data_IF_792919443815
#
_entry.id   IF_792919443815
#
_cell.length_a   1.000
_cell.length_b   1.000
_cell.length_c   1.000
_cell.angle_alpha   90.00
_cell.angle_beta   90.00
_cell.angle_gamma   90.00
#
_symmetry.space_group_name_H-M   'P 1'
#
loop_
_entity.id
_entity.type
_entity.pdbx_description
1 polymer ?
#
# COMPACT_ATOMS: atom_id res chain seq x y z
N UNK A 1 39.90 -0.46 18.62
CA UNK A 1 39.72 0.91 19.10
C UNK A 1 38.27 0.45 20.01
N UNK A 2 37.89 0.87 21.00
CA UNK A 2 37.01 0.45 22.41
C UNK A 2 35.40 0.60 21.42
N UNK A 3 34.39 -0.25 21.55
CA UNK A 3 33.31 -0.68 20.83
C UNK A 3 32.06 0.63 21.44
N UNK A 4 32.82 1.67 22.52
CA UNK A 4 31.97 2.51 22.49
C UNK A 4 32.47 3.72 21.74
N UNK A 5 33.52 3.88 21.42
CA UNK A 5 34.16 4.84 20.37
C UNK A 5 33.61 4.67 19.13
N UNK A 6 33.76 3.39 18.56
CA UNK A 6 32.82 3.34 17.39
C UNK A 6 31.66 3.60 17.47
N UNK A 7 30.64 3.10 18.05
CA UNK A 7 29.37 3.05 18.61
C UNK A 7 28.99 4.72 18.19
N UNK A 8 29.70 5.49 18.92
CA UNK A 8 29.78 6.91 19.10
C UNK A 8 29.93 8.01 17.56
N UNK A 9 30.87 6.89 16.59
CA UNK A 9 30.76 7.38 15.43
C UNK A 9 29.16 6.83 14.41
N UNK A 10 28.86 5.73 14.81
CA UNK A 10 27.83 5.50 14.17
C UNK A 10 26.19 6.09 14.71
N UNK A 11 26.05 6.88 15.20
CA UNK A 11 25.13 7.39 16.07
C UNK A 11 24.95 9.13 15.57
N UNK A 12 26.29 9.34 15.38
CA UNK A 12 26.51 10.35 14.21
C UNK A 12 25.61 10.55 12.92
N UNK A 13 25.86 9.25 12.35
CA UNK A 13 24.95 8.90 10.95
C UNK A 13 24.00 8.04 11.31
N UNK A 14 23.12 8.02 12.06
CA UNK A 14 22.03 7.23 11.98
C UNK A 14 20.75 7.65 11.34
N UNK A 15 20.08 7.35 10.53
CA UNK A 15 18.74 7.65 9.96
C UNK A 15 17.84 7.10 10.51
N UNK A 16 16.78 8.08 11.11
CA UNK A 16 15.27 7.29 11.32
C UNK A 16 14.55 6.45 10.49
N UNK A 17 13.73 5.86 10.83
CA UNK A 17 13.03 4.82 9.77
C UNK A 17 11.84 4.80 10.01
N UNK A 18 11.43 4.69 11.36
CA UNK A 18 9.87 4.89 11.69
C UNK A 18 9.92 5.34 13.32
N UNK A 19 8.63 5.61 13.73
CA UNK A 19 8.59 6.65 15.52
C UNK A 19 7.45 5.38 15.86
N UNK A 20 7.21 4.37 17.02
CA UNK A 20 6.56 3.71 17.25
C UNK A 20 5.54 4.52 18.68
N UNK A 21 6.50 5.27 19.30
CA UNK A 21 6.08 6.31 20.44
C UNK A 21 6.46 7.75 20.29
N UNK A 22 5.19 8.54 19.96
CA UNK A 22 5.57 10.05 19.95
C UNK A 22 4.83 10.50 21.21
N UNK A 23 5.77 11.33 22.67
CA UNK A 23 4.69 12.03 23.30
C UNK A 23 6.19 13.13 23.64
N UNK A 24 5.65 14.80 23.69
CA UNK A 24 6.59 15.88 23.26
C UNK A 24 8.07 15.56 22.49
N UNK A 25 8.33 14.42 21.67
CA UNK A 25 9.33 13.80 20.97
C UNK A 25 9.18 12.49 20.59
N UNK A 26 10.20 12.02 19.56
CA UNK A 26 10.21 10.59 19.68
C UNK A 26 10.71 9.72 20.94
N UNK A 27 9.53 8.71 21.38
CA UNK A 27 9.95 8.13 22.47
C UNK A 27 10.55 6.91 22.78
N UNK A 28 10.04 6.03 21.21
CA UNK A 28 10.53 4.37 20.63
C UNK A 28 10.82 4.94 19.49
N UNK A 29 12.13 4.75 18.84
CA UNK A 29 12.03 4.76 17.09
C UNK A 29 12.72 3.87 16.69
N UNK A 30 12.63 3.22 15.48
CA UNK A 30 13.94 2.49 14.80
C UNK A 30 15.19 3.52 13.68
N UNK A 31 15.80 2.74 13.72
CA UNK A 31 16.79 3.78 12.86
C UNK A 31 17.88 2.48 12.33
N UNK A 32 18.86 3.43 10.99
CA UNK A 32 19.36 2.34 10.68
C UNK A 32 20.63 3.31 10.05
N UNK A 33 21.86 2.59 10.37
CA UNK A 33 23.31 3.26 9.88
C UNK A 33 23.70 2.74 8.14
N UNK A 34 24.96 3.58 8.16
CA UNK A 34 25.31 3.39 6.64
C UNK A 34 25.57 1.95 5.86
N UNK A 35 25.62 0.97 6.79
CA UNK A 35 25.96 -0.19 6.41
C UNK A 35 24.56 -1.03 6.32
N UNK A 36 23.48 -0.35 6.59
CA UNK A 36 21.72 -1.20 6.68
C UNK A 36 21.66 -1.75 8.09
N UNK A 37 22.45 -1.35 9.06
CA UNK A 37 22.13 -2.44 10.34
C UNK A 37 21.37 -1.21 11.14
N UNK A 38 20.02 -1.96 11.31
CA UNK A 38 19.20 -1.29 12.18
C UNK A 38 19.12 -1.56 13.41
N UNK A 39 18.67 -0.25 14.18
CA UNK A 39 18.35 0.07 15.79
C UNK A 39 17.36 0.47 16.18
N UNK A 40 17.01 -0.17 17.39
CA UNK A 40 15.55 0.36 18.50
C UNK A 40 16.67 1.18 19.29
N UNK A 41 16.11 2.52 19.44
CA UNK A 41 16.34 3.68 20.36
C UNK A 41 15.17 4.30 21.22
N UNK A 42 15.36 3.78 22.66
CA UNK A 42 14.41 4.02 23.47
C UNK A 42 14.77 5.00 24.29
N UNK A 43 13.46 6.02 24.71
CA UNK A 43 14.00 7.09 25.37
C UNK A 43 14.16 6.28 27.39
N UNK A 44 14.97 6.65 28.32
CA UNK A 44 14.88 5.92 29.33
C UNK A 44 14.81 6.90 30.04
N UNK A 45 15.11 8.17 30.33
CA UNK A 45 15.34 9.26 30.89
C UNK A 45 15.63 10.61 31.26
N UNK A 46 15.08 11.63 31.44
CA UNK A 46 15.23 13.00 31.30
C UNK A 46 16.38 13.44 32.65
N UNK A 47 17.41 13.79 32.24
CA UNK A 47 18.17 14.35 33.48
C UNK A 47 18.31 16.00 33.00
N UNK A 48 19.04 16.61 34.01
CA UNK A 48 19.10 18.15 34.10
C UNK A 48 20.11 18.71 32.37
N UNK A 49 20.91 17.09 32.06
CA UNK A 49 22.39 17.26 31.06
C UNK A 49 21.11 16.89 29.52
N UNK A 50 19.89 16.58 29.70
CA UNK A 50 19.08 15.86 28.67
C UNK A 50 19.05 14.91 28.69
N UNK A 51 18.09 14.27 27.45
CA UNK A 51 17.51 13.04 27.56
C UNK A 51 18.97 11.96 27.76
N UNK A 52 18.39 11.15 28.06
CA UNK A 52 19.03 9.28 28.03
C UNK A 52 18.33 8.33 27.55
N UNK A 53 19.18 7.45 26.19
CA UNK A 53 18.89 6.84 25.43
C UNK A 53 19.35 5.59 25.49
N UNK A 54 17.99 4.16 25.32
CA UNK A 54 19.20 2.78 25.01
C UNK A 54 19.10 3.01 23.44
N UNK A 55 20.23 2.58 23.19
CA UNK A 55 20.28 1.88 21.64
C UNK A 55 20.22 -0.05 21.31
N UNK A 56 19.90 -0.26 21.29
CA UNK A 56 20.14 -1.83 20.86
C UNK A 56 20.10 -1.99 19.23
N UNK A 57 20.81 -3.24 18.99
CA UNK A 57 20.79 -3.40 17.45
C UNK A 57 19.66 -4.41 17.32
N UNK A 58 19.06 -4.75 16.06
CA UNK A 58 17.36 -5.07 15.84
C UNK A 58 17.87 -5.77 14.73
N UNK A 59 17.35 -7.09 14.91
CA UNK A 59 17.22 -7.94 12.84
C UNK A 59 16.10 -7.47 12.85
N UNK A 60 16.00 -7.55 11.32
CA UNK A 60 14.56 -7.52 10.44
C UNK A 60 13.14 -8.40 10.85
N UNK A 61 13.81 -9.68 11.24
CA UNK A 61 12.62 -10.83 12.02
C UNK A 61 12.43 -10.26 13.36
N UNK A 62 13.09 -9.85 14.54
CA UNK A 62 12.85 -9.27 15.74
C UNK A 62 11.93 -7.76 15.43
N UNK A 63 12.62 -7.04 14.84
CA UNK A 63 11.86 -5.32 14.55
C UNK A 63 10.04 -6.28 13.93
N UNK A 64 9.70 -6.93 13.12
CA UNK A 64 8.87 -7.27 12.47
C UNK A 64 7.80 -7.89 13.75
N UNK A 65 8.23 -9.18 14.57
CA UNK A 65 7.85 -9.57 16.17
C UNK A 65 7.42 -8.37 16.67
N UNK A 66 8.08 -7.50 16.86
CA UNK A 66 8.10 -6.78 17.57
C UNK A 66 6.91 -5.59 16.96
N UNK A 67 6.74 -5.24 15.57
CA UNK A 67 5.91 -4.26 14.86
C UNK A 67 4.49 -5.55 14.58
N UNK A 68 4.73 -6.79 14.90
CA UNK A 68 3.03 -7.77 14.81
C UNK A 68 2.93 -7.65 16.45
N UNK A 69 3.55 -7.86 17.31
CA UNK A 69 2.72 -7.51 18.60
C UNK A 69 2.99 -8.96 19.11
N UNK A 70 4.18 -9.93 18.61
CA UNK A 70 4.25 -11.48 18.87
C UNK A 70 5.34 -11.44 19.92
N UNK A 71 5.74 -10.29 20.34
CA UNK A 71 6.76 -9.85 21.20
C UNK A 71 6.40 -8.37 22.02
N UNK A 72 6.62 -7.95 23.18
CA UNK A 72 6.22 -6.86 23.87
C UNK A 72 7.47 -6.07 23.77
N UNK A 73 7.25 -4.38 23.51
CA UNK A 73 8.38 -3.45 24.22
C UNK A 73 9.79 -3.71 25.11
N UNK A 74 8.71 -4.63 26.41
CA UNK A 74 9.94 -4.80 27.03
C UNK A 74 10.68 -5.91 26.74
N UNK A 75 9.93 -6.99 26.37
CA UNK A 75 10.96 -8.24 25.61
C UNK A 75 11.79 -7.72 24.57
N UNK A 76 11.41 -6.53 23.81
CA UNK A 76 12.44 -6.68 22.64
C UNK A 76 13.85 -5.66 23.15
N UNK A 77 13.34 -5.23 24.64
CA UNK A 77 13.94 -3.61 24.93
C UNK A 77 15.44 -4.70 26.59
N UNK A 78 14.66 -5.68 26.97
CA UNK A 78 15.24 -6.35 27.97
C UNK A 78 16.29 -7.52 27.72
N UNK A 79 15.93 -8.45 26.41
CA UNK A 79 16.85 -9.17 25.97
C UNK A 79 17.21 -8.84 24.68
N UNK A 80 17.67 -8.22 24.36
CA UNK A 80 18.68 -7.60 22.75
C UNK A 80 19.29 -9.11 22.35
N UNK A 81 19.18 -9.05 21.02
CA UNK A 81 19.52 -10.42 20.41
C UNK A 81 21.27 -10.44 20.21
N UNK A 82 21.86 -9.36 20.78
CA UNK A 82 23.60 -9.63 20.57
C UNK A 82 24.17 -9.87 22.17
N UNK A 83 23.38 -9.60 22.94
CA UNK A 83 23.40 -9.74 24.69
C UNK A 83 24.00 -8.35 25.32
N UNK A 84 24.42 -7.23 24.73
CA UNK A 84 24.57 -6.01 24.48
C UNK A 84 23.24 -4.88 24.21
N UNK A 85 23.33 -3.71 24.46
CA UNK A 85 22.88 -2.44 24.20
C UNK A 85 24.24 -1.44 24.58
N UNK A 86 23.55 0.09 24.14
CA UNK A 86 24.35 0.85 24.45
C UNK A 86 23.30 2.44 25.26
N UNK A 87 23.99 3.16 26.48
CA UNK A 87 23.10 4.07 26.78
C UNK A 87 23.98 4.85 26.53
N UNK A 88 23.31 5.74 25.53
CA UNK A 88 23.63 7.16 25.22
C UNK A 88 23.44 8.19 26.32
N UNK A 89 24.07 9.12 27.15
CA UNK A 89 24.09 10.23 27.55
C UNK A 89 24.41 11.51 27.29
N UNK A 90 23.64 12.92 27.56
CA UNK A 90 24.20 13.79 26.80
C UNK A 90 25.76 14.09 27.87
N UNK A 91 26.88 14.54 27.23
CA UNK A 91 27.92 15.03 28.55
C UNK A 91 28.24 16.31 27.77
N UNK A 92 28.63 17.28 28.95
CA UNK A 92 28.77 18.76 28.37
C UNK A 92 28.52 19.04 26.58
N UNK A 93 29.06 19.07 25.72
CA UNK A 93 29.31 19.48 24.66
C UNK A 93 29.25 18.02 23.54
N UNK A 94 29.06 17.05 24.13
CA UNK A 94 29.71 16.05 23.50
C UNK A 94 28.55 14.82 24.31
N UNK A 95 28.34 13.24 23.45
CA UNK A 95 27.83 12.20 24.06
C UNK A 95 28.58 11.62 24.38
N UNK A 96 28.46 10.99 25.93
CA UNK A 96 28.55 9.85 26.63
C UNK A 96 27.97 8.66 26.23
N UNK A 97 28.99 6.99 25.75
CA UNK A 97 28.45 5.69 25.18
C UNK A 97 28.98 5.13 25.90
N UNK A 98 28.19 3.97 26.66
CA UNK A 98 28.43 3.25 27.34
C UNK A 98 27.74 1.98 26.85
N UNK A 99 28.68 0.83 26.63
CA UNK A 99 28.42 -0.46 25.93
C UNK A 99 27.72 -0.92 27.45
N UNK A 100 26.21 -1.84 27.71
CA UNK A 100 26.10 -2.61 28.60
C UNK A 100 25.47 -3.98 28.02
N UNK A 101 25.95 -4.72 29.32
CA UNK A 101 25.22 -5.79 29.07
C UNK A 101 23.46 -6.31 29.75
N UNK A 102 23.02 -7.12 28.68
CA UNK A 102 21.61 -7.35 29.01
C UNK A 102 21.14 -7.28 30.79
N UNK A 103 21.93 -8.12 31.41
CA UNK A 103 21.95 -8.03 33.23
C UNK A 103 21.81 -6.89 33.68
N UNK A 104 22.38 -5.49 32.79
CA UNK A 104 22.48 -4.22 33.42
C UNK A 104 21.30 -2.92 32.62
N UNK A 105 20.70 -4.11 32.01
CA UNK A 105 19.50 -3.01 31.40
C UNK A 105 18.44 -3.12 32.74
N UNK A 106 18.49 -1.88 33.51
CA UNK A 106 17.35 -1.75 34.75
C UNK A 106 15.80 -2.01 34.40
N UNK A 107 14.75 -2.49 35.13
CA UNK A 107 13.44 -3.02 35.01
C UNK A 107 12.99 -1.56 35.07
N UNK A 108 13.22 -0.70 35.94
CA UNK A 108 12.72 0.78 36.25
C UNK A 108 12.62 1.55 34.69
N UNK A 109 13.69 1.19 33.90
CA UNK A 109 13.52 1.87 32.52
C UNK A 109 12.58 1.48 31.76
N UNK A 110 12.43 0.16 31.69
CA UNK A 110 11.27 -0.64 30.60
C UNK A 110 9.75 -0.20 30.82
N UNK A 111 9.04 -0.30 29.91
CA UNK A 111 7.69 -0.33 29.57
C UNK A 111 6.97 -1.40 30.81
N UNK A 112 5.97 -1.41 30.82
CA UNK A 112 5.31 -3.02 31.66
C UNK A 112 5.59 -4.20 30.54
N UNK A 113 5.88 -5.23 31.06
CA UNK A 113 5.88 -6.40 29.62
C UNK A 113 4.56 -6.89 29.48
N UNK A 114 3.16 -6.26 29.99
CA UNK A 114 2.21 -6.24 28.93
C UNK A 114 1.81 -5.29 27.96
N UNK A 115 3.29 -4.23 27.72
CA UNK A 115 3.00 -3.34 26.77
C UNK A 115 3.68 -3.88 25.40
N UNK A 116 2.79 -3.78 24.50
CA UNK A 116 2.60 -4.52 23.15
C UNK A 116 2.78 -2.92 22.45
N UNK A 117 3.40 -2.92 21.49
CA UNK A 117 3.45 -1.79 20.08
C UNK A 117 2.03 -2.15 19.62
N UNK A 118 0.76 -1.52 20.07
CA UNK A 118 -0.29 -1.26 19.30
C UNK A 118 0.12 -0.97 17.86
N UNK A 119 -0.53 -2.06 17.35
CA UNK A 119 -0.82 -2.55 16.17
C UNK A 119 -2.00 -1.52 15.53
N UNK A 120 -2.00 -0.49 15.43
CA UNK A 120 -2.73 0.70 14.58
C UNK A 120 -2.03 0.41 13.34
N UNK A 121 -2.51 -0.61 12.50
CA UNK A 121 -2.20 -1.23 11.15
C UNK A 121 -2.03 0.05 10.26
N UNK A 122 -1.06 1.24 10.73
CA UNK A 122 -0.43 1.71 9.72
C UNK A 122 1.01 1.50 9.16
N UNK A 123 0.99 0.28 8.20
CA UNK A 123 2.05 -0.38 7.94
C UNK A 123 1.94 -0.46 6.52
N UNK A 124 1.18 0.27 5.87
CA UNK A 124 0.98 0.47 4.38
C UNK A 124 1.27 2.09 4.25
N UNK A 125 2.41 2.37 3.57
CA UNK A 125 2.76 3.89 3.21
C UNK A 125 1.58 4.43 3.16
N UNK A 126 1.55 5.60 3.43
CA UNK A 126 0.52 6.65 2.99
C UNK A 126 0.60 7.24 1.22
N UNK A 127 -0.52 7.11 0.46
CA UNK A 127 -0.15 7.71 -0.93
C UNK A 127 0.56 8.74 -0.88
N UNK A 128 1.97 8.58 -1.03
CA UNK A 128 3.12 9.61 -1.33
C UNK A 128 3.03 10.84 -2.37
N UNK A 129 2.47 10.52 -3.46
CA UNK A 129 2.71 11.36 -4.77
C UNK A 129 0.73 10.67 -5.37
N UNK A 130 0.38 11.91 -5.57
CA UNK A 130 -1.35 11.96 -6.12
C UNK A 130 -0.96 10.91 -7.66
N UNK A 131 -1.77 10.67 -7.78
CA UNK A 131 -2.21 9.91 -9.38
C UNK A 131 -1.92 10.43 -10.26
N UNK A 132 -2.40 11.66 -10.52
CA UNK A 132 -2.10 12.80 -11.83
C UNK A 132 -0.77 12.71 -11.71
N UNK A 133 -0.15 13.36 -10.54
CA UNK A 133 1.71 13.96 -10.64
C UNK A 133 2.65 13.05 -10.79
N UNK A 134 2.23 11.41 -10.60
CA UNK A 134 2.93 10.23 -10.93
C UNK A 134 2.86 10.18 -12.48
N UNK A 135 1.57 9.94 -12.98
CA UNK A 135 1.00 9.82 -14.51
C UNK A 135 2.04 11.06 -14.87
N UNK A 136 2.17 12.18 -15.07
CA UNK A 136 2.55 13.68 -16.30
C UNK A 136 4.18 12.49 -15.39
N UNK A 137 4.68 12.84 -14.60
CA UNK A 137 5.90 12.30 -14.44
C UNK A 137 7.02 10.96 -14.55
N UNK A 138 6.05 10.18 -14.26
CA UNK A 138 6.48 8.82 -15.41
C UNK A 138 5.90 8.77 -16.66
N UNK A 139 5.25 9.47 -17.18
CA UNK A 139 4.91 9.54 -18.32
C UNK A 139 4.19 8.04 -18.86
N UNK A 140 3.47 7.72 -17.75
CA UNK A 140 2.91 6.35 -17.87
C UNK A 140 1.33 6.67 -17.45
N UNK A 141 0.38 5.65 -17.76
CA UNK A 141 -1.19 5.23 -17.05
C UNK A 141 -0.90 5.04 -15.47
N UNK A 142 -1.48 5.73 -14.80
CA UNK A 142 -1.37 5.21 -13.38
C UNK A 142 -3.12 5.07 -13.47
N UNK A 143 -3.42 3.94 -12.13
CA UNK A 143 -4.29 3.34 -12.20
C UNK A 143 -4.33 3.24 -10.52
N UNK A 144 -4.77 3.96 -9.48
CA UNK A 144 -5.08 3.46 -8.34
C UNK A 144 -6.25 2.96 -7.84
N UNK A 145 -6.62 1.86 -6.81
CA UNK A 145 -7.55 1.13 -6.61
C UNK A 145 -7.46 1.12 -5.43
N UNK A 146 -8.36 1.38 -4.96
CA UNK A 146 -8.34 1.25 -2.93
C UNK A 146 -9.65 0.30 -2.53
N UNK A 147 -9.69 -0.84 -1.96
CA UNK A 147 -10.72 -1.80 -1.95
C UNK A 147 -11.06 -1.84 -0.79
N UNK A 148 -12.68 -1.63 -0.28
CA UNK A 148 -13.50 -1.32 1.12
C UNK A 148 -14.14 -2.23 1.19
N UNK A 149 -13.89 -3.31 2.24
CA UNK A 149 -14.64 -4.01 2.72
C UNK A 149 -15.96 -3.82 4.15
N UNK A 150 -17.35 -3.85 3.66
CA UNK A 150 -18.03 -3.89 5.03
C UNK A 150 -17.59 -3.78 6.27
N UNK A 151 -16.52 -4.57 6.82
CA UNK A 151 -15.92 -5.03 7.98
C UNK A 151 -15.19 -3.99 8.47
N UNK A 152 -14.54 -2.79 7.85
CA UNK A 152 -13.81 -1.98 8.40
C UNK A 152 -12.31 -2.98 8.16
N UNK A 153 -12.10 -4.32 7.71
CA UNK A 153 -10.95 -4.92 7.72
C UNK A 153 -9.77 -4.19 6.85
N UNK A 154 -9.13 -3.98 6.45
CA UNK A 154 -7.51 -3.85 5.74
C UNK A 154 -7.10 -5.13 5.34
N UNK A 155 -7.80 -6.28 5.05
CA UNK A 155 -7.47 -7.56 4.34
C UNK A 155 -8.17 -7.91 3.41
N UNK A 156 -7.68 -8.15 2.49
CA UNK A 156 -8.33 -9.00 1.55
C UNK A 156 -7.71 -10.03 1.41
N UNK A 157 -8.09 -11.27 0.52
CA UNK A 157 -7.31 -12.65 0.64
C UNK A 157 -6.65 -12.68 -0.32
N UNK A 158 -5.25 -13.07 -0.61
CA UNK A 158 -4.98 -13.24 -2.53
C UNK A 158 -5.46 -13.96 -3.51
N UNK A 159 -6.39 -15.09 -2.92
CA UNK A 159 -7.03 -15.78 -4.22
C UNK A 159 -8.00 -14.61 -4.56
N UNK A 160 -8.95 -13.59 -3.60
CA UNK A 160 -9.32 -12.95 -3.93
C UNK A 160 -8.73 -12.01 -5.01
N UNK A 161 -8.12 -11.01 -4.35
CA UNK A 161 -7.20 -9.96 -4.99
C UNK A 161 -6.71 -10.49 -6.14
N UNK A 162 -6.15 -11.55 -6.47
CA UNK A 162 -5.90 -12.23 -8.02
C UNK A 162 -7.02 -12.54 -8.45
N UNK A 163 -7.78 -12.59 -8.25
CA UNK A 163 -9.02 -12.58 -9.18
C UNK A 163 -9.31 -11.44 -9.72
N UNK A 164 -9.76 -10.33 -8.95
CA UNK A 164 -10.46 -9.03 -9.43
C UNK A 164 -8.66 -8.48 -10.11
N UNK A 165 -7.73 -8.78 -9.35
CA UNK A 165 -6.92 -7.85 -10.72
C UNK A 165 -6.78 -8.72 -12.17
N UNK A 166 -7.28 -9.90 -11.97
CA UNK A 166 -6.91 -10.94 -13.26
C UNK A 166 -8.09 -9.71 -14.01
N UNK A 167 -9.70 -10.03 -13.10
CA UNK A 167 -10.70 -9.28 -14.01
C UNK A 167 -10.84 -8.15 -14.70
N UNK A 168 -9.50 -6.86 -14.11
CA UNK A 168 -9.88 -5.70 -14.63
C UNK A 168 -8.67 -6.09 -15.75
N UNK A 169 -7.50 -6.56 -15.51
CA UNK A 169 -6.70 -6.63 -16.60
C UNK A 169 -7.17 -7.51 -17.88
N UNK A 170 -8.25 -8.43 -17.30
CA UNK A 170 -9.01 -8.84 -19.05
C UNK A 170 -9.90 -7.73 -19.57
N UNK A 171 -10.50 -7.12 -18.41
CA UNK A 171 -11.23 -5.70 -18.97
C UNK A 171 -10.70 -5.07 -19.64
N UNK A 172 -9.59 -4.50 -18.99
CA UNK A 172 -8.80 -3.47 -20.06
C UNK A 172 -8.28 -4.33 -21.40
N UNK A 173 -7.59 -5.45 -21.13
CA UNK A 173 -7.23 -5.65 -22.65
C UNK A 173 -8.31 -5.97 -23.62
N UNK A 174 -9.41 -6.48 -23.38
CA UNK A 174 -10.60 -6.32 -24.50
C UNK A 174 -10.86 -5.02 -24.71
N UNK A 175 -11.06 -3.54 -23.94
CA UNK A 175 -11.41 -2.58 -24.09
C UNK A 175 -10.27 -2.09 -25.36
N UNK A 176 -9.09 -2.42 -25.39
CA UNK A 176 -7.95 -2.24 -26.33
C UNK A 176 -8.64 -2.67 -27.92
N UNK A 177 -9.49 -3.43 -27.65
CA UNK A 177 -10.05 -3.76 -28.85
C UNK A 177 -11.26 -2.38 -29.89
N UNK A 178 -11.34 -2.28 -31.12
CA UNK A 178 -12.22 -1.40 -31.63
C UNK A 178 -14.09 -2.01 -31.21
N UNK A 179 -14.64 -0.98 -31.06
CA UNK A 179 -16.23 -1.36 -30.71
C UNK A 179 -16.94 -2.05 -31.31
N UNK A 180 -16.60 -2.36 -32.54
CA UNK A 180 -17.14 -3.44 -33.74
C UNK A 180 -16.17 -4.65 -33.66
N UNK A 181 -14.93 -4.83 -32.82
CA UNK A 181 -14.72 -6.03 -32.84
C UNK A 181 -15.33 -7.04 -32.73
N UNK A 182 -15.50 -8.18 -33.27
CA UNK A 182 -16.09 -9.62 -33.48
C UNK A 182 -15.10 -10.74 -32.58
N UNK A 183 -13.99 -10.34 -32.42
CA UNK A 183 -12.83 -11.22 -32.01
C UNK A 183 -13.22 -12.02 -30.95
N UNK A 184 -13.05 -13.44 -31.02
CA UNK A 184 -13.11 -13.90 -29.54
C UNK A 184 -11.72 -14.16 -28.57
N UNK A 185 -10.88 -13.96 -29.12
CA UNK A 185 -9.43 -13.90 -28.13
C UNK A 185 -8.52 -12.52 -29.18
N UNK A 186 -7.97 -12.40 -27.75
CA UNK A 186 -7.50 -10.99 -27.35
C UNK A 186 -5.96 -11.39 -28.39
N UNK A 187 -5.43 -9.91 -29.26
CA UNK A 187 -4.25 -10.69 -29.87
C UNK A 187 -3.01 -10.36 -28.69
N UNK A 188 -1.91 -10.96 -29.04
CA UNK A 188 -0.97 -11.21 -28.13
C UNK A 188 0.12 -9.89 -27.52
N UNK A 189 -0.26 -8.92 -28.58
CA UNK A 189 0.81 -7.68 -28.94
C UNK A 189 -0.40 -6.76 -28.15
N UNK A 190 -1.67 -6.73 -27.90
CA UNK A 190 -2.63 -5.60 -27.52
C UNK A 190 -2.36 -5.89 -25.92
N UNK A 191 -2.45 -7.34 -25.26
CA UNK A 191 -2.21 -8.03 -24.26
C UNK A 191 -0.85 -7.38 -23.28
N UNK A 192 0.29 -7.22 -24.16
CA UNK A 192 1.68 -6.97 -23.97
C UNK A 192 1.71 -5.36 -23.73
N UNK A 193 0.54 -4.40 -24.90
CA UNK A 193 0.72 -3.02 -24.58
C UNK A 193 -0.22 -2.36 -23.37
N UNK A 194 -1.36 -3.50 -23.37
CA UNK A 194 -2.24 -2.68 -22.02
C UNK A 194 -2.18 -3.39 -20.60
N UNK A 195 -0.27 -4.40 -20.37
CA UNK A 195 0.07 -4.70 -19.31
C UNK A 195 0.04 -3.81 -17.68
N UNK A 196 -0.65 -4.42 -16.91
CA UNK A 196 -0.95 -3.00 -15.87
C UNK A 196 0.57 -3.52 -14.92
N UNK A 197 1.37 -2.94 -14.42
CA UNK A 197 1.82 -3.73 -13.29
C UNK A 197 1.78 -2.91 -11.78
N UNK A 198 1.78 -4.41 -10.56
CA UNK A 198 1.71 -3.60 -9.54
C UNK A 198 2.65 -2.74 -9.27
N UNK A 199 3.01 -1.29 -8.69
CA UNK A 199 3.97 -0.62 -8.75
C UNK A 199 4.27 -0.17 -7.08
N UNK A 200 2.97 -0.24 -6.73
CA UNK A 200 2.67 0.41 -5.03
C UNK A 200 1.80 -0.41 -4.47
N UNK A 201 1.63 -0.37 -2.98
CA UNK A 201 0.83 -0.98 -2.01
C UNK A 201 0.55 0.38 -0.78
N UNK A 202 -0.51 0.98 -0.56
CA UNK A 202 -0.70 1.79 0.40
C UNK A 202 -1.79 2.34 0.82
N UNK A 203 -2.10 2.68 2.29
CA UNK A 203 -2.71 2.48 3.02
C UNK A 203 -4.42 3.55 2.73
N UNK A 204 -5.32 3.21 2.39
CA UNK A 204 -6.00 3.43 1.96
C UNK A 204 -7.65 2.45 1.90
N UNK A 205 -7.60 1.84 2.88
CA UNK A 205 -8.51 0.85 3.12
C UNK A 205 -7.50 -0.68 2.58
N UNK A 206 -7.58 -0.66 1.64
CA UNK A 206 -6.30 -1.68 0.97
C UNK A 206 -6.20 -1.43 -0.26
N UNK A 207 -5.43 -0.39 -1.02
CA UNK A 207 -4.93 0.37 -1.98
C UNK A 207 -3.45 -0.22 -2.53
N UNK A 208 -3.86 0.03 -3.87
CA UNK A 208 -2.90 -0.67 -5.07
C UNK A 208 -2.70 0.23 -6.17
N UNK A 209 -1.56 0.27 -6.49
CA UNK A 209 -1.25 1.38 -7.73
C UNK A 209 -1.12 0.46 -8.57
N UNK A 210 -1.45 0.40 -10.11
CA UNK A 210 -0.95 0.01 -11.01
C UNK A 210 -0.26 0.81 -11.84
N UNK A 211 0.42 0.90 -12.78
CA UNK A 211 1.10 1.88 -13.84
C UNK A 211 1.39 0.59 -15.53
N UNK A 212 0.78 1.32 -16.33
CA UNK A 212 1.20 0.95 -17.57
C UNK A 212 2.91 0.49 -17.83
N UNK A 213 2.96 -0.52 -18.70
CA UNK A 213 4.57 -0.97 -19.01
C UNK A 213 5.37 0.25 -19.65
N UNK A 214 5.15 1.12 -20.21
CA UNK A 214 6.02 1.82 -20.29
C UNK A 214 5.05 3.20 -21.02
N UNK A 215 5.51 4.13 -21.47
CA UNK A 215 5.07 5.09 -21.86
C UNK A 215 4.46 4.85 -23.33
N UNK A 216 3.13 5.25 -23.85
CA UNK A 216 2.63 5.35 -24.68
C UNK A 216 3.20 6.63 -26.00
N UNK A 217 3.88 6.20 -26.66
CA UNK A 217 4.66 7.23 -27.51
C UNK A 217 3.41 8.63 -28.58
N UNK A 218 2.17 7.91 -28.25
CA UNK A 218 1.26 8.86 -29.13
C UNK A 218 0.13 9.18 -28.02
N UNK A 219 -0.29 10.86 -27.99
CA UNK A 219 -1.26 11.30 -27.19
C UNK A 219 -2.39 10.26 -27.36
N UNK A 220 -3.01 10.12 -26.40
CA UNK A 220 -4.30 9.36 -26.40
C UNK A 220 -4.42 7.89 -26.68
N UNK A 221 -3.58 7.10 -26.63
CA UNK A 221 -3.62 6.08 -26.96
C UNK A 221 -4.29 4.99 -26.45
N UNK A 222 -4.30 3.70 -27.45
CA UNK A 222 -5.74 2.74 -27.24
C UNK A 222 -5.45 2.39 -25.55
N UNK A 223 -4.63 2.21 -25.02
CA UNK A 223 -4.61 2.00 -23.57
C UNK A 223 -5.42 2.88 -22.76
N UNK A 224 -4.71 4.50 -22.75
CA UNK A 224 -5.35 5.73 -22.07
C UNK A 224 -6.72 5.80 -22.61
N UNK A 225 -7.71 4.90 -23.41
CA UNK A 225 -9.07 5.15 -24.30
C UNK A 225 -9.63 3.76 -23.21
N UNK A 226 -9.13 2.90 -23.53
CA UNK A 226 -9.58 1.43 -22.49
C UNK A 226 -9.92 1.71 -21.16
N UNK A 227 -8.76 2.42 -20.56
CA UNK A 227 -8.80 2.82 -18.85
C UNK A 227 -9.60 4.35 -18.58
N UNK A 228 -9.95 5.06 -19.88
CA UNK A 228 -10.63 5.70 -19.44
C UNK A 228 -12.10 5.49 -19.76
N UNK A 229 -12.76 4.47 -20.39
CA UNK A 229 -13.86 3.84 -20.81
C UNK A 229 -14.29 2.89 -19.75
N UNK A 230 -13.38 1.86 -19.05
CA UNK A 230 -13.09 1.29 -17.90
C UNK A 230 -13.70 2.22 -16.43
N UNK A 231 -13.05 3.31 -16.19
CA UNK A 231 -13.79 4.14 -15.05
C UNK A 231 -15.04 5.09 -15.63
N UNK A 232 -15.36 5.39 -15.99
CA UNK A 232 -16.41 5.68 -16.77
C UNK A 232 -17.51 4.70 -16.62
N UNK A 233 -17.35 3.28 -16.73
CA UNK A 233 -18.32 2.30 -17.06
C UNK A 233 -18.30 2.33 -15.63
N UNK A 234 -17.39 2.30 -14.56
CA UNK A 234 -17.24 2.04 -13.23
C UNK A 234 -18.04 3.48 -12.54
N UNK A 235 -18.06 4.51 -13.12
CA UNK A 235 -18.78 5.57 -12.67
C UNK A 235 -20.26 5.72 -12.65
N UNK A 236 -20.58 5.22 -13.32
CA UNK A 236 -22.21 5.05 -13.96
C UNK A 236 -22.80 3.95 -13.57
N UNK A 237 -22.34 3.22 -12.40
CA UNK A 237 -22.92 2.06 -11.72
C UNK A 237 -23.68 2.82 -10.80
N UNK A 238 -23.82 4.13 -10.75
CA UNK A 238 -24.62 5.32 -10.12
C UNK A 238 -25.99 5.23 -11.03
N UNK A 239 -25.71 4.87 -12.12
CA UNK A 239 -27.32 5.17 -13.01
C UNK A 239 -27.09 3.69 -13.80
N UNK A 240 -27.71 2.73 -13.58
CA UNK A 240 -27.53 1.52 -13.70
C UNK A 240 -27.96 1.16 -15.58
N UNK A 241 -28.80 2.07 -15.47
CA UNK A 241 -29.76 2.19 -17.05
C UNK A 241 -28.76 3.22 -17.75
N UNK A 242 -27.64 3.96 -17.82
CA UNK A 242 -26.72 4.75 -18.36
C UNK A 242 -25.85 4.01 -18.82
N UNK A 243 -25.07 3.01 -17.36
CA UNK A 243 -24.11 2.05 -18.03
C UNK A 243 -24.47 1.24 -19.01
N UNK A 244 -26.35 0.36 -18.22
CA UNK A 244 -26.19 -0.72 -19.66
C UNK A 244 -26.83 0.15 -20.72
N UNK A 245 -26.63 1.25 -20.88
CA UNK A 245 -26.71 1.87 -22.55
C UNK A 245 -25.32 1.72 -22.95
N UNK A 246 -24.23 2.47 -22.61
CA UNK A 246 -23.27 2.56 -22.47
C UNK A 246 -22.05 1.22 -22.96
N UNK A 247 -22.57 0.32 -22.09
CA UNK A 247 -22.14 -1.12 -21.95
C UNK A 247 -21.80 -1.51 -23.83
N UNK A 248 -23.12 -0.97 -23.88
CA UNK A 248 -23.64 -1.54 -25.47
C UNK A 248 -22.86 -1.10 -26.12
N UNK A 249 -22.45 0.15 -26.20
CA UNK A 249 -21.21 0.74 -27.13
C UNK A 249 -20.07 -0.23 -27.56
N UNK A 250 -19.42 -0.64 -26.28
CA UNK A 250 -18.19 -1.48 -26.35
C UNK A 250 -18.39 -2.55 -26.84
N UNK A 251 -17.63 -3.75 -27.31
CA UNK A 251 -17.23 -4.83 -28.37
C UNK A 251 -18.05 -6.02 -27.45
N UNK A 252 -18.43 -7.02 -27.81
CA UNK A 252 -19.06 -7.88 -27.26
C UNK A 252 -18.27 -8.71 -26.24
N UNK A 253 -16.99 -9.12 -26.42
CA UNK A 253 -15.76 -9.89 -25.75
C UNK A 253 -15.87 -8.77 -24.10
N UNK A 254 -15.72 -7.05 -24.20
CA UNK A 254 -15.38 -6.03 -23.50
C UNK A 254 -16.64 -6.42 -22.72
N UNK A 255 -18.01 -6.54 -23.25
CA UNK A 255 -19.04 -6.56 -22.15
C UNK A 255 -19.14 -7.42 -21.10
N UNK A 256 -18.87 -9.08 -21.87
CA UNK A 256 -18.72 -10.13 -20.81
C UNK A 256 -17.35 -10.04 -19.92
N UNK A 257 -16.21 -9.72 -20.72
CA UNK A 257 -15.37 -8.81 -19.24
C UNK A 257 -15.51 -8.10 -18.45
N UNK A 258 -16.37 -7.17 -18.48
CA UNK A 258 -17.07 -5.81 -17.92
C UNK A 258 -18.08 -6.38 -16.91
N UNK A 259 -19.16 -7.52 -17.40
CA UNK A 259 -19.94 -8.26 -16.36
C UNK A 259 -18.79 -9.17 -15.40
N UNK A 260 -18.15 -9.88 -15.88
CA UNK A 260 -17.16 -11.06 -15.14
C UNK A 260 -16.52 -9.92 -13.91
N UNK A 261 -15.64 -8.30 -14.19
CA UNK A 261 -15.16 -7.86 -13.19
C UNK A 261 -16.54 -7.56 -12.31
N UNK A 262 -17.51 -7.15 -12.22
CA UNK A 262 -18.68 -7.06 -11.60
C UNK A 262 -19.08 -8.10 -10.73
N UNK A 263 -19.00 -9.09 -11.40
CA UNK A 263 -19.93 -10.01 -10.79
C UNK A 263 -18.69 -10.69 -9.63
N UNK A 264 -17.21 -10.83 -10.03
CA UNK A 264 -15.81 -11.16 -9.33
C UNK A 264 -15.95 -10.23 -7.87
N UNK A 265 -16.27 -8.83 -7.96
CA UNK A 265 -16.49 -7.81 -7.29
C UNK A 265 -17.49 -7.86 -5.98
N UNK A 266 -18.74 -8.81 -6.79
CA UNK A 266 -19.57 -8.72 -5.95
C UNK A 266 -19.83 -9.64 -4.81
N UNK A 267 -19.01 -11.36 -5.79
CA UNK A 267 -18.88 -12.24 -4.86
C UNK A 267 -17.63 -11.85 -4.00
N UNK A 268 -16.78 -11.22 -4.71
CA UNK A 268 -15.49 -10.76 -3.02
C UNK A 268 -16.01 -9.84 -2.16
N UNK A 269 -17.30 -9.46 -1.84
CA UNK A 269 -17.97 -8.19 -1.39
C UNK A 269 -17.13 -7.31 -0.64
N UNK A 270 -16.62 -6.69 -1.93
CA UNK A 270 -15.87 -5.73 -1.82
C UNK A 270 -16.34 -4.82 -3.09
N UNK A 271 -16.78 -3.15 -2.32
CA UNK A 271 -16.35 -1.88 -2.80
C UNK A 271 -14.90 -1.63 -3.25
N UNK A 272 -15.11 -0.86 -4.37
CA UNK A 272 -13.72 -0.20 -5.03
C UNK A 272 -13.52 1.66 -5.14
N UNK A 273 -12.70 2.02 -4.73
CA UNK A 273 -12.47 3.16 -5.02
C UNK A 273 -11.59 3.46 -6.07
N UNK A 274 -11.74 3.61 -7.38
CA UNK A 274 -10.38 3.74 -8.03
C UNK A 274 -10.30 5.41 -8.88
N UNK A 275 -9.14 5.56 -9.04
CA UNK A 275 -8.54 6.92 -9.70
C UNK A 275 -7.42 6.37 -10.77
N UNK A 276 -7.91 7.24 -11.86
CA UNK A 276 -7.14 6.85 -13.10
C UNK A 276 -6.48 8.45 -13.36
N UNK A 277 -5.29 8.47 -14.09
CA UNK A 277 -4.53 9.33 -14.31
C UNK A 277 -3.66 9.15 -15.87
N UNK A 278 -3.92 9.91 -16.61
CA UNK A 278 -2.78 9.88 -18.22
C UNK A 278 -1.72 10.70 -17.78
N UNK A 279 -0.91 10.79 -19.03
CA UNK A 279 0.55 11.18 -19.47
C UNK A 279 0.05 12.49 -19.72
N UNK A 280 -0.88 12.71 -20.26
CA UNK A 280 -1.47 14.01 -20.46
C UNK A 280 -2.48 14.97 -20.26
N UNK A 281 -2.54 14.58 -18.48
CA UNK A 281 -3.29 15.03 -17.76
C UNK A 281 -4.56 15.07 -17.59
N UNK A 282 -5.56 14.18 -18.43
CA UNK A 282 -6.84 13.42 -17.87
C UNK A 282 -7.02 12.49 -16.85
N UNK A 283 -8.05 12.83 -16.05
CA UNK A 283 -8.33 12.05 -14.85
C UNK A 283 -9.38 11.52 -14.85
N UNK A 284 -10.18 10.60 -13.98
CA UNK A 284 -11.40 10.08 -13.18
C UNK A 284 -11.00 9.55 -11.85
N UNK A 285 -11.95 10.05 -10.92
CA UNK A 285 -12.46 9.27 -9.99
C UNK A 285 -13.41 8.83 -10.08
N UNK A 286 -13.59 7.19 -9.22
CA UNK A 286 -15.00 6.77 -9.19
C UNK A 286 -14.81 6.37 -7.54
N UNK A 287 -16.59 6.22 -7.29
CA UNK A 287 -16.34 5.58 -5.40
C UNK A 287 -17.44 4.32 -5.80
N UNK A 288 -17.08 3.39 -5.90
CA UNK A 288 -18.71 1.96 -6.31
C UNK A 288 -18.57 1.68 -5.21
N UNK A 289 -19.84 1.68 -3.90
CA UNK A 289 -20.55 0.90 -3.06
C UNK A 289 -20.53 -0.23 -3.55
N UNK A 290 -20.29 -1.42 -2.83
CA UNK A 290 -21.11 -2.62 -2.89
C UNK A 290 -22.54 -2.95 -3.51
N UNK A 291 -23.59 -2.00 -2.84
CA UNK A 291 -24.69 -2.07 -3.51
C UNK A 291 -25.23 -1.36 -4.80
N UNK A 292 -24.21 -0.95 -5.06
CA UNK A 292 -24.29 0.00 -6.44
C UNK A 292 -23.74 -1.07 -7.58
N UNK A 293 -22.80 -1.83 -7.12
CA UNK A 293 -22.38 -2.93 -7.83
C UNK A 293 -23.31 -4.21 -8.19
N UNK A 294 -24.01 -4.73 -7.08
CA UNK A 294 -24.85 -5.40 -6.89
C UNK A 294 -25.99 -4.76 -7.55
N UNK A 295 -26.84 -3.73 -7.23
CA UNK A 295 -27.86 -3.02 -8.70
C UNK A 295 -27.21 -3.43 -9.96
N UNK A 296 -25.55 -2.77 -10.44
CA UNK A 296 -25.68 -2.54 -11.34
C UNK A 296 -25.70 -4.36 -12.61
N UNK A 297 -25.39 -5.03 -11.42
CA UNK A 297 -24.82 -6.53 -12.19
C UNK A 297 -26.45 -7.09 -12.61
N UNK A 298 -27.30 -7.08 -11.61
CA UNK A 298 -28.68 -7.45 -11.90
C UNK A 298 -29.26 -6.48 -12.97
N UNK A 299 -29.14 -5.14 -13.13
CA UNK A 299 -29.45 -4.73 -14.36
C UNK A 299 -29.02 -5.09 -15.95
N UNK A 300 -27.47 -5.46 -15.10
CA UNK A 300 -27.00 -6.01 -16.81
C UNK A 300 -27.22 -7.41 -17.24
N UNK A 301 -27.86 -8.38 -16.03
CA UNK A 301 -28.54 -9.86 -16.26
C UNK A 301 -29.93 -9.48 -16.85
N UNK A 302 -30.36 -8.66 -16.51
CA UNK A 302 -32.00 -8.53 -16.88
C UNK A 302 -31.85 -8.03 -18.65
N UNK A 303 -31.16 -6.77 -18.82
CA UNK A 303 -31.41 -6.66 -20.35
C UNK A 303 -30.41 -7.28 -20.91
N UNK A 304 -29.57 -8.62 -20.72
CA UNK A 304 -29.29 -9.75 -21.49
C UNK A 304 -30.26 -10.63 -21.61
N UNK A 305 -31.17 -10.96 -20.51
CA UNK A 305 -32.40 -12.09 -20.92
C UNK A 305 -33.65 -11.16 -21.62
N UNK A 306 -33.30 -9.77 -21.78
CA UNK A 306 -34.86 -9.35 -22.81
C UNK A 306 -34.17 -9.25 -24.03
N UNK A 307 -33.04 -8.97 -24.18
CA UNK A 307 -32.55 -9.19 -25.59
C UNK A 307 -32.28 -11.06 -26.42
N UNK A 308 -32.58 -11.95 -25.43
CA UNK A 308 -32.51 -13.21 -25.87
C UNK A 308 -34.15 -14.09 -26.63
N UNK A 309 -35.23 -12.79 -25.89
CA UNK A 309 -36.72 -13.27 -26.23
C UNK A 309 -37.18 -12.25 -27.74
#
# INVERSE_FOLDING_TARGET
>A
MNSSEFFKKIIANLTPLEIFIFHDGPRFYSCRDLTGQQYLVYWVDETDQGDEWLYERVSPERLNSLKSGQISIHQALKNPEDYCAYIVKPFHNSLSVNEISCDQIEEDWLPPESYFLSVETKTLPDKLISTDALALSSKREVLDIAFVKKSNAYELSCGKLGLILNAIQSTVNSLMLPSESNVRKIPEHLKYQSELNITGIYASSFGIRLQSRGSELLPGGALSSALETLSRLLSETDSPELMVKNIKAVNVLSRSRFKNLLTTLVDSTVAIKLEWASPEGRQLSTNCSYEKLSQSLTKLEQSEEANKE
#
